data_IF_918779604675
#
_entry.id   IF_918779604675
#
_cell.length_a   1.000
_cell.length_b   1.000
_cell.length_c   1.000
_cell.angle_alpha   90.00
_cell.angle_beta   90.00
_cell.angle_gamma   90.00
#
_symmetry.space_group_name_H-M   'P 1'
#
loop_
_entity.id
_entity.type
_entity.pdbx_description
1 polymer ?
#
# COMPACT_ATOMS: atom_id res chain seq x y z
N UNK A 1 17.23 24.36 12.19
CA UNK A 1 16.83 23.57 11.29
C UNK A 1 15.16 23.13 11.70
N UNK A 2 14.20 23.67 10.96
CA UNK A 2 12.85 23.80 10.94
C UNK A 2 12.15 22.65 9.90
N UNK A 3 11.14 21.84 10.97
CA UNK A 3 10.57 21.11 10.02
C UNK A 3 9.20 21.50 10.20
N UNK A 4 9.14 21.65 8.45
CA UNK A 4 7.34 22.09 8.31
C UNK A 4 6.52 20.65 8.46
N UNK A 5 5.69 20.98 9.35
CA UNK A 5 4.74 19.47 9.59
C UNK A 5 3.85 20.18 8.60
N UNK A 6 3.53 19.21 7.46
CA UNK A 6 2.51 19.08 6.58
C UNK A 6 1.23 17.83 6.55
N UNK A 7 0.18 18.36 7.46
CA UNK A 7 -0.93 17.78 7.51
C UNK A 7 -1.54 17.15 6.10
N UNK A 8 -2.10 16.33 5.86
CA UNK A 8 -3.40 16.46 4.64
C UNK A 8 -4.36 16.73 4.67
N UNK A 9 -4.90 17.76 3.85
CA UNK A 9 -6.06 17.83 3.84
C UNK A 9 -7.38 16.66 3.15
N UNK A 10 -8.09 16.40 4.13
CA UNK A 10 -9.03 15.26 3.17
C UNK A 10 -9.82 16.35 2.49
N UNK A 11 -9.76 15.42 1.36
CA UNK A 11 -10.71 16.01 0.28
C UNK A 11 -12.18 15.82 0.99
N UNK A 12 -13.23 16.73 0.57
CA UNK A 12 -14.33 16.72 1.23
C UNK A 12 -15.06 16.43 -0.34
N UNK A 13 -15.67 15.07 0.22
CA UNK A 13 -16.88 14.58 -0.82
C UNK A 13 -17.37 14.82 -1.67
N UNK A 14 -17.81 15.83 -2.95
CA UNK A 14 -18.61 16.42 -3.61
C UNK A 14 -19.68 15.47 -4.27
N UNK A 15 -20.92 15.40 -3.19
CA UNK A 15 -22.05 14.58 -3.30
C UNK A 15 -22.89 14.90 -4.46
N UNK A 16 -23.08 13.95 -5.61
CA UNK A 16 -23.49 14.11 -6.60
C UNK A 16 -24.85 15.22 -6.82
N UNK A 17 -24.71 16.22 -7.61
CA UNK A 17 -25.88 16.87 -7.87
C UNK A 17 -26.33 16.62 -9.53
N UNK A 18 -27.64 15.94 -9.82
CA UNK A 18 -27.98 16.00 -10.99
C UNK A 18 -28.81 17.37 -11.72
N UNK A 19 -28.16 17.61 -12.81
CA UNK A 19 -29.12 18.36 -13.43
C UNK A 19 -29.96 18.31 -14.07
N UNK A 20 -30.91 19.65 -13.10
CA UNK A 20 -32.26 19.58 -13.44
C UNK A 20 -32.49 20.71 -14.56
N UNK A 21 -33.03 20.59 -15.54
CA UNK A 21 -33.12 21.42 -16.65
C UNK A 21 -34.42 22.34 -15.84
N UNK A 22 -34.05 23.58 -16.88
CA UNK A 22 -35.55 24.19 -17.09
C UNK A 22 -36.19 25.09 -16.61
N UNK A 23 -36.03 26.75 -15.85
CA UNK A 23 -37.58 26.81 -16.23
C UNK A 23 -36.83 29.02 -16.81
N UNK A 24 -36.97 29.30 -17.98
CA UNK A 24 -38.23 30.33 -17.94
C UNK A 24 -38.05 31.48 -17.97
N UNK A 25 -37.55 32.67 -18.19
CA UNK A 25 -37.71 33.65 -18.52
C UNK A 25 -39.45 34.36 -17.51
N UNK A 26 -38.75 34.83 -16.37
CA UNK A 26 -40.24 36.46 -16.16
C UNK A 26 -39.38 37.71 -15.51
N UNK A 27 -39.34 38.79 -16.96
CA UNK A 27 -39.51 39.54 -17.05
C UNK A 27 -40.59 40.16 -16.14
N UNK A 28 -40.23 41.03 -15.06
CA UNK A 28 -41.74 42.09 -14.09
C UNK A 28 -40.98 42.81 -14.16
N UNK A 29 -41.39 44.17 -15.09
CA UNK A 29 -41.07 45.44 -14.68
C UNK A 29 -41.35 45.97 -13.29
N UNK A 30 -40.41 46.80 -12.87
CA UNK A 30 -40.67 47.91 -11.74
C UNK A 30 -40.83 49.33 -12.82
N UNK A 31 -42.20 49.25 -12.76
CA UNK A 31 -42.45 51.11 -13.01
C UNK A 31 -42.79 52.25 -12.22
N UNK A 32 -41.90 52.67 -11.92
CA UNK A 32 -41.77 53.60 -10.90
C UNK A 32 -41.40 55.05 -11.38
N UNK A 33 -42.48 55.72 -11.21
CA UNK A 33 -42.23 57.12 -11.07
C UNK A 33 -42.62 57.81 -12.69
N UNK A 34 -44.01 58.33 -12.96
CA UNK A 34 -43.60 59.78 -13.73
C UNK A 34 -43.33 60.73 -13.16
N UNK A 35 -42.76 61.24 -14.24
CA UNK A 35 -43.02 63.03 -14.13
C UNK A 35 -41.90 64.04 -14.23
N UNK A 36 -40.60 64.19 -14.83
CA UNK A 36 -40.28 65.52 -14.61
C UNK A 36 -38.97 65.92 -15.63
N UNK A 37 -39.69 66.90 -16.33
CA UNK A 37 -38.91 67.08 -17.84
C UNK A 37 -37.95 68.38 -17.25
N UNK A 38 -36.93 68.20 -16.85
CA UNK A 38 -35.93 68.99 -17.00
C UNK A 38 -34.90 69.11 -17.88
N UNK A 39 -34.69 69.63 -19.25
CA UNK A 39 -33.40 69.79 -20.19
C UNK A 39 -32.47 69.42 -20.12
N UNK A 40 -32.59 68.67 -21.38
CA UNK A 40 -31.01 68.68 -22.50
C UNK A 40 -30.22 69.50 -22.01
N UNK A 41 -28.74 69.43 -21.25
CA UNK A 41 -27.39 69.91 -21.69
C UNK A 41 -26.75 68.51 -21.31
N UNK A 42 -26.34 69.25 -22.51
CA UNK A 42 -24.75 68.14 -22.80
C UNK A 42 -23.87 67.77 -22.57
N UNK A 43 -23.66 66.32 -22.00
CA UNK A 43 -22.36 66.14 -21.85
C UNK A 43 -22.43 64.17 -21.94
N UNK A 44 -22.57 64.11 -23.49
CA UNK A 44 -22.05 63.35 -24.26
C UNK A 44 -20.36 63.29 -24.03
N UNK A 45 -19.67 62.68 -22.90
CA UNK A 45 -18.37 62.84 -22.93
C UNK A 45 -17.82 62.09 -21.95
N UNK A 46 -17.80 62.39 -20.78
CA UNK A 46 -16.93 60.96 -19.40
C UNK A 46 -17.35 59.69 -18.97
N UNK A 47 -18.31 59.23 -19.10
CA UNK A 47 -19.07 58.50 -18.69
C UNK A 47 -18.62 57.03 -18.96
N UNK A 48 -19.01 56.92 -20.61
CA UNK A 48 -18.55 56.07 -21.64
C UNK A 48 -17.15 56.02 -21.74
N UNK A 49 -15.88 56.43 -21.86
CA UNK A 49 -14.81 56.51 -21.16
C UNK A 49 -14.01 55.85 -20.03
N UNK A 50 -14.76 56.36 -18.76
CA UNK A 50 -14.43 55.38 -17.72
C UNK A 50 -14.73 53.84 -17.56
N UNK A 51 -15.85 53.80 -18.60
CA UNK A 51 -16.64 52.28 -18.01
C UNK A 51 -15.85 51.47 -19.24
N UNK A 52 -15.30 51.92 -20.81
CA UNK A 52 -14.59 51.32 -21.63
C UNK A 52 -13.41 51.30 -21.29
N UNK A 53 -12.64 51.64 -20.15
CA UNK A 53 -11.43 51.66 -19.24
C UNK A 53 -11.62 50.49 -18.43
N UNK A 54 -12.71 50.98 -17.91
CA UNK A 54 -12.80 49.73 -16.62
C UNK A 54 -13.27 48.28 -16.90
N UNK A 55 -14.29 48.14 -18.62
CA UNK A 55 -14.05 47.14 -19.36
C UNK A 55 -12.93 46.26 -19.95
N UNK A 56 -11.74 47.27 -20.08
CA UNK A 56 -10.62 46.66 -20.40
C UNK A 56 -9.22 46.25 -19.60
N UNK A 57 -9.63 47.20 -18.30
CA UNK A 57 -8.79 46.96 -17.26
C UNK A 57 -9.55 45.73 -16.51
N UNK A 58 -10.25 45.07 -16.50
CA UNK A 58 -11.13 43.90 -16.48
C UNK A 58 -10.83 42.87 -17.29
N UNK A 59 -10.85 43.08 -18.64
CA UNK A 59 -10.59 41.86 -19.29
C UNK A 59 -9.25 41.78 -18.98
N UNK A 60 -8.22 42.59 -19.22
CA UNK A 60 -6.61 42.37 -18.68
C UNK A 60 -6.38 41.22 -17.52
N UNK A 61 -7.17 41.85 -16.50
CA UNK A 61 -7.22 41.07 -15.39
C UNK A 61 -7.71 39.44 -15.38
N UNK A 62 -8.66 39.32 -16.18
CA UNK A 62 -8.96 37.82 -16.19
C UNK A 62 -8.19 37.01 -17.60
N UNK A 63 -7.42 37.96 -18.48
CA UNK A 63 -6.69 37.25 -19.43
C UNK A 63 -5.27 36.94 -18.33
N UNK A 64 -4.84 37.82 -17.35
CA UNK A 64 -3.90 37.26 -16.70
C UNK A 64 -4.05 36.29 -15.66
N UNK A 65 -5.21 36.09 -15.29
CA UNK A 65 -6.14 35.07 -14.10
C UNK A 65 -6.10 33.30 -15.33
N UNK A 66 -6.59 33.67 -16.32
CA UNK A 66 -7.23 32.95 -17.70
C UNK A 66 -5.24 31.86 -17.71
N UNK A 67 -4.44 32.76 -17.92
CA UNK A 67 -2.75 32.23 -18.02
C UNK A 67 -2.49 31.61 -16.89
N UNK A 68 -2.78 31.68 -15.74
CA UNK A 68 -2.00 31.22 -14.59
C UNK A 68 -2.80 30.08 -14.59
N UNK A 69 -4.34 30.27 -14.27
CA UNK A 69 -4.97 28.90 -14.54
C UNK A 69 -4.53 27.77 -14.97
N UNK A 70 -4.05 28.17 -16.33
CA UNK A 70 -3.44 27.61 -17.76
C UNK A 70 -2.13 26.79 -16.98
N UNK A 71 -1.54 27.81 -16.26
CA UNK A 71 -0.21 27.39 -15.61
C UNK A 71 0.03 26.33 -14.69
N UNK A 72 -1.27 26.79 -14.11
CA UNK A 72 -1.33 25.70 -12.56
C UNK A 72 -1.71 24.28 -12.99
N UNK A 73 -2.92 24.36 -13.90
CA UNK A 73 -3.41 23.20 -14.61
C UNK A 73 -2.34 22.29 -15.09
N UNK A 74 -1.36 22.73 -15.89
CA UNK A 74 -0.25 22.24 -16.35
C UNK A 74 1.02 21.49 -15.71
N UNK A 75 0.89 22.24 -14.43
CA UNK A 75 1.66 21.59 -13.06
C UNK A 75 1.14 20.30 -12.57
N UNK A 76 -0.07 20.68 -11.99
CA UNK A 76 -0.79 19.52 -11.63
C UNK A 76 -0.86 18.35 -12.51
N UNK A 77 -0.66 18.53 -13.76
CA UNK A 77 -1.11 17.35 -14.93
C UNK A 77 0.39 16.84 -14.58
N UNK A 78 1.52 17.63 -14.69
CA UNK A 78 3.25 16.82 -14.89
C UNK A 78 2.75 16.22 -13.28
N UNK A 79 2.85 17.42 -12.19
CA UNK A 79 2.79 16.76 -10.96
C UNK A 79 1.60 15.19 -10.81
N UNK A 80 0.60 14.89 -11.14
CA UNK A 80 0.19 13.95 -11.38
C UNK A 80 0.28 12.59 -12.26
N UNK A 81 1.18 12.92 -12.90
CA UNK A 81 1.94 11.67 -13.70
C UNK A 81 2.87 11.31 -13.46
N UNK A 82 3.79 12.20 -12.59
CA UNK A 82 4.98 11.93 -11.80
C UNK A 82 4.33 11.09 -10.63
N UNK A 83 3.22 11.54 -10.08
CA UNK A 83 2.72 10.39 -8.69
C UNK A 83 2.44 9.58 -9.17
N UNK A 84 1.71 8.88 -10.27
CA UNK A 84 1.13 7.88 -11.20
C UNK A 84 2.42 6.99 -11.31
N UNK A 85 3.88 7.41 -11.95
CA UNK A 85 4.93 6.68 -12.04
C UNK A 85 5.97 6.31 -10.48
N UNK A 86 5.84 7.19 -9.92
CA UNK A 86 6.41 6.64 -8.74
C UNK A 86 5.26 5.67 -7.74
N UNK A 87 4.16 6.08 -7.86
CA UNK A 87 2.80 4.94 -7.30
C UNK A 87 3.14 3.41 -8.14
N UNK A 88 3.75 3.41 -9.61
CA UNK A 88 3.64 2.29 -10.43
C UNK A 88 5.47 1.52 -9.84
N UNK A 89 6.27 2.49 -9.73
CA UNK A 89 7.65 1.93 -9.29
C UNK A 89 7.66 1.51 -7.74
N UNK A 90 6.81 2.51 -6.76
CA UNK A 90 6.55 1.47 -5.53
C UNK A 90 5.92 0.08 -5.19
N UNK A 91 4.90 0.09 -6.14
CA UNK A 91 4.38 -0.97 -6.33
C UNK A 91 5.14 -2.11 -6.74
N UNK A 92 5.56 -2.00 -7.86
CA UNK A 92 6.48 -3.16 -8.46
C UNK A 92 7.78 -3.47 -6.99
N UNK A 93 8.61 -2.29 -6.61
CA UNK A 93 9.03 -2.80 -5.42
C UNK A 93 8.62 -3.59 -4.06
N UNK A 94 7.43 -3.17 -3.94
CA UNK A 94 6.80 -3.76 -2.75
C UNK A 94 6.09 -5.70 -3.47
N UNK A 95 5.98 -5.34 -4.45
CA UNK A 95 5.87 -6.94 -4.86
C UNK A 95 6.80 -7.81 -5.19
N UNK A 96 8.30 -6.93 -5.48
CA UNK A 96 9.55 -7.88 -5.40
C UNK A 96 9.27 -8.32 -4.16
N UNK A 97 9.57 -6.84 -2.68
CA UNK A 97 10.14 -7.23 -1.66
C UNK A 97 9.23 -8.91 -0.81
N UNK A 98 7.54 -8.41 -1.15
CA UNK A 98 6.80 -9.54 -0.52
C UNK A 98 7.28 -11.10 -1.27
N UNK A 99 7.46 -10.65 -2.37
CA UNK A 99 8.15 -12.44 -3.19
C UNK A 99 9.07 -12.52 -2.43
N UNK A 100 10.54 -11.50 -2.26
CA UNK A 100 11.13 -12.21 -1.51
C UNK A 100 11.49 -12.22 0.11
N UNK A 101 10.43 -12.05 0.36
CA UNK A 101 10.19 -12.27 1.98
C UNK A 101 9.34 -13.44 1.91
N UNK A 102 8.81 -13.68 1.14
CA UNK A 102 8.04 -14.83 1.32
C UNK A 102 8.97 -16.42 1.25
N UNK A 103 8.69 -17.39 2.39
CA UNK A 103 8.98 -18.68 2.25
C UNK A 103 8.77 -19.38 1.12
N UNK A 104 10.08 -20.10 0.34
CA UNK A 104 9.35 -20.74 -0.29
C UNK A 104 8.45 -22.26 -0.70
N UNK A 105 7.76 -22.00 -1.13
CA UNK A 105 6.21 -23.72 -1.00
C UNK A 105 7.48 -24.63 -1.47
N UNK A 106 7.28 -25.54 -0.82
CA UNK A 106 7.92 -26.75 -0.79
C UNK A 106 6.67 -27.53 -1.99
N UNK A 107 7.47 -28.15 -3.03
CA UNK A 107 6.63 -29.08 -3.77
C UNK A 107 6.32 -30.25 -3.35
N UNK A 108 5.45 -30.74 -3.72
CA UNK A 108 4.85 -32.23 -3.78
C UNK A 108 5.35 -32.99 -5.29
N UNK A 109 5.23 -34.52 -4.51
CA UNK A 109 5.83 -35.46 -5.57
C UNK A 109 5.31 -35.02 -7.33
N UNK A 110 3.77 -34.59 -7.54
CA UNK A 110 3.72 -34.58 -8.56
C UNK A 110 4.38 -33.34 -9.71
N UNK A 111 4.32 -31.88 -8.65
CA UNK A 111 4.40 -30.87 -9.02
C UNK A 111 6.01 -30.89 -9.09
N UNK A 112 6.96 -31.65 -8.17
CA UNK A 112 8.62 -31.94 -8.74
C UNK A 112 8.54 -32.73 -9.78
N UNK A 113 7.67 -33.70 -10.42
CA UNK A 113 7.42 -34.45 -11.52
C UNK A 113 7.52 -33.38 -12.57
N UNK A 114 6.50 -32.95 -12.41
CA UNK A 114 5.83 -31.88 -13.91
C UNK A 114 6.99 -30.70 -14.28
N UNK A 115 7.70 -30.23 -13.19
CA UNK A 115 8.79 -28.88 -13.06
C UNK A 115 9.67 -29.93 -13.97
N UNK A 116 10.35 -30.61 -13.09
CA UNK A 116 11.78 -31.96 -13.89
C UNK A 116 11.25 -32.35 -15.35
N UNK A 117 10.04 -33.13 -15.68
CA UNK A 117 9.73 -33.34 -17.36
C UNK A 117 9.34 -32.83 -17.87
N UNK A 118 9.37 -30.95 -17.96
CA UNK A 118 8.82 -29.97 -18.42
C UNK A 118 7.34 -30.35 -18.99
N UNK A 119 6.28 -31.58 -18.81
CA UNK A 119 4.96 -31.95 -19.17
C UNK A 119 4.00 -30.93 -18.41
N UNK A 120 3.06 -31.10 -19.81
CA UNK A 120 1.99 -30.38 -19.10
C UNK A 120 0.92 -31.14 -17.77
N UNK A 121 0.33 -30.80 -16.89
CA UNK A 121 -0.33 -31.08 -16.03
C UNK A 121 -0.72 -32.69 -15.69
N UNK A 122 -1.87 -32.65 -17.19
CA UNK A 122 -2.40 -34.02 -17.64
C UNK A 122 -1.55 -34.74 -17.71
N UNK A 123 -0.46 -34.64 -18.65
CA UNK A 123 0.21 -35.65 -19.23
C UNK A 123 1.20 -35.82 -18.47
N UNK A 124 1.13 -35.39 -17.37
CA UNK A 124 2.35 -35.72 -16.14
C UNK A 124 1.64 -36.62 -15.08
N UNK A 125 0.53 -36.01 -15.70
CA UNK A 125 -0.13 -37.32 -13.89
C UNK A 125 -0.19 -38.66 -14.28
N UNK A 126 -0.64 -38.46 -16.10
CA UNK A 126 -0.50 -39.68 -16.56
C UNK A 126 0.60 -40.52 -16.22
N UNK A 127 1.83 -40.08 -16.60
CA UNK A 127 3.06 -40.70 -16.82
C UNK A 127 3.55 -40.93 -15.55
N UNK A 128 3.54 -40.05 -14.05
CA UNK A 128 3.52 -40.24 -12.76
C UNK A 128 2.84 -41.60 -12.13
N UNK A 129 1.53 -42.26 -12.69
CA UNK A 129 0.84 -42.97 -12.55
C UNK A 129 1.60 -44.34 -13.01
N UNK A 130 1.73 -44.37 -13.96
CA UNK A 130 3.11 -45.33 -14.97
C UNK A 130 4.26 -45.26 -14.21
N UNK A 131 4.81 -44.92 -13.69
CA UNK A 131 5.86 -44.93 -12.92
C UNK A 131 6.03 -46.40 -11.82
N UNK A 132 7.30 -46.94 -12.01
CA UNK A 132 7.21 -47.81 -11.01
C UNK A 132 7.55 -47.65 -9.34
N UNK A 133 7.19 -48.25 -8.55
CA UNK A 133 7.53 -47.54 -7.22
C UNK A 133 8.89 -47.11 -6.69
N UNK A 134 9.66 -48.16 -7.10
CA UNK A 134 11.22 -47.25 -7.08
C UNK A 134 11.83 -45.83 -8.13
N UNK A 135 11.09 -45.90 -8.83
CA UNK A 135 11.25 -44.91 -9.75
C UNK A 135 10.55 -43.42 -9.06
N UNK A 136 9.40 -43.53 -8.35
CA UNK A 136 8.54 -42.97 -7.73
C UNK A 136 9.15 -42.22 -6.60
N UNK A 137 10.19 -43.54 -5.67
CA UNK A 137 10.93 -43.21 -4.53
C UNK A 137 11.99 -42.26 -4.97
N UNK A 138 12.74 -42.54 -5.92
CA UNK A 138 14.23 -41.77 -6.67
C UNK A 138 13.26 -40.36 -7.01
N UNK A 139 12.16 -39.78 -7.11
CA UNK A 139 11.45 -38.78 -7.22
C UNK A 139 11.24 -38.04 -6.25
N UNK A 140 11.21 -38.53 -5.09
CA UNK A 140 10.22 -38.21 -3.70
C UNK A 140 11.35 -37.93 -2.92
N UNK A 141 12.71 -38.45 -3.09
CA UNK A 141 13.80 -38.27 -2.51
C UNK A 141 14.71 -37.14 -3.08
N UNK A 142 14.62 -36.60 -4.49
CA UNK A 142 15.12 -35.51 -4.88
C UNK A 142 13.89 -34.40 -4.74
N UNK A 143 12.92 -34.68 -4.92
CA UNK A 143 12.14 -33.51 -4.71
C UNK A 143 12.50 -33.21 -2.75
N UNK A 144 12.66 -34.10 -1.71
CA UNK A 144 12.81 -33.61 -0.82
C UNK A 144 14.09 -32.76 -0.44
N UNK A 145 15.47 -33.08 -1.07
CA UNK A 145 16.73 -32.65 -1.63
C UNK A 145 16.59 -31.21 -2.65
N UNK A 146 15.69 -31.14 -3.34
CA UNK A 146 14.92 -29.56 -4.01
C UNK A 146 14.61 -28.71 -2.97
N UNK A 147 13.38 -29.30 -2.13
CA UNK A 147 12.92 -29.02 -0.99
C UNK A 147 13.58 -28.30 -0.05
N UNK A 148 14.83 -29.09 0.44
CA UNK A 148 15.92 -28.77 1.35
C UNK A 148 16.96 -27.80 1.17
N UNK A 149 17.49 -27.40 -0.21
CA UNK A 149 18.16 -26.91 -1.15
C UNK A 149 17.33 -25.70 -1.09
N UNK A 150 16.29 -25.59 -1.18
CA UNK A 150 15.28 -24.36 -1.88
C UNK A 150 15.39 -23.25 -0.46
N UNK A 151 15.10 -23.92 0.37
CA UNK A 151 14.89 -23.38 2.03
C UNK A 151 16.25 -22.78 2.18
N UNK A 152 17.25 -23.44 1.83
CA UNK A 152 18.55 -23.21 2.44
C UNK A 152 19.16 -21.56 1.97
N UNK A 153 18.67 -21.13 0.77
CA UNK A 153 19.45 -19.97 0.74
C UNK A 153 18.88 -18.80 1.14
N UNK A 154 17.91 -19.02 1.97
CA UNK A 154 17.62 -18.01 2.60
C UNK A 154 17.48 -18.15 4.21
N UNK A 155 17.85 -17.00 4.73
CA UNK A 155 17.75 -16.50 6.13
C UNK A 155 16.69 -16.84 6.47
N UNK A 156 16.55 -17.04 7.93
CA UNK A 156 15.38 -17.64 8.47
C UNK A 156 15.10 -16.00 9.37
N UNK A 157 13.60 -16.05 9.27
CA UNK A 157 13.21 -14.42 9.62
C UNK A 157 13.36 -14.22 11.18
N UNK A 158 13.94 -13.72 11.31
CA UNK A 158 14.00 -13.05 13.31
C UNK A 158 13.20 -13.22 14.04
N UNK A 159 13.08 -13.82 14.97
CA UNK A 159 12.13 -13.73 16.17
C UNK A 159 12.10 -11.92 16.72
N UNK A 160 11.11 -11.56 17.12
CA UNK A 160 10.86 -10.25 18.05
C UNK A 160 10.73 -10.86 19.41
N UNK A 161 11.45 -9.78 19.98
CA UNK A 161 11.29 -9.94 21.71
C UNK A 161 9.77 -10.12 21.95
N UNK A 162 9.63 -11.24 22.59
CA UNK A 162 8.12 -11.38 23.25
C UNK A 162 7.80 -10.17 24.12
N UNK A 163 6.28 -10.27 23.82
CA UNK A 163 5.01 -9.19 24.61
C UNK A 163 5.19 -9.61 25.90
N UNK A 164 5.51 -8.52 26.79
CA UNK A 164 5.41 -8.57 28.54
C UNK A 164 4.55 -9.91 29.05
N UNK A 165 3.43 -9.89 28.38
CA UNK A 165 2.37 -10.93 28.72
C UNK A 165 3.07 -12.53 28.29
N UNK A 166 3.64 -12.35 27.03
CA UNK A 166 3.75 -13.52 26.46
C UNK A 166 5.57 -14.01 27.44
N UNK A 167 6.14 -13.07 28.32
CA UNK A 167 7.10 -13.40 29.14
C UNK A 167 6.53 -13.88 30.21
N UNK A 168 5.57 -12.71 30.59
CA UNK A 168 4.80 -13.46 31.89
C UNK A 168 4.40 -15.29 31.82
N UNK A 169 4.13 -15.23 29.99
CA UNK A 169 3.39 -16.95 30.32
C UNK A 169 4.37 -17.85 30.09
N UNK A 170 5.58 -17.30 29.24
CA UNK A 170 6.32 -18.26 29.22
C UNK A 170 7.42 -18.78 30.66
N UNK A 171 6.79 -17.81 31.33
CA UNK A 171 7.69 -18.21 33.07
C UNK A 171 7.13 -18.81 33.68
N UNK A 172 5.64 -18.75 33.78
CA UNK A 172 4.27 -18.97 34.50
C UNK A 172 3.14 -19.92 34.13
N UNK A 173 3.67 -20.43 32.92
CA UNK A 173 2.94 -21.18 31.85
C UNK A 173 2.64 -22.71 32.65
N UNK A 174 1.91 -22.96 33.41
CA UNK A 174 1.08 -24.45 34.10
C UNK A 174 -0.25 -25.17 33.01
N UNK A 175 0.51 -26.29 32.92
CA UNK A 175 -0.75 -27.22 32.15
C UNK A 175 -1.69 -27.84 33.18
N UNK A 176 -2.80 -27.13 32.51
CA UNK A 176 -4.23 -27.32 33.22
C UNK A 176 -4.86 -28.49 32.09
N UNK A 177 -6.36 -28.85 32.34
CA UNK A 177 -6.72 -29.64 31.88
C UNK A 177 -7.19 -29.43 29.58
N UNK A 178 -6.85 -27.97 30.05
CA UNK A 178 -6.79 -27.50 28.29
C UNK A 178 -6.23 -26.37 28.76
N UNK A 179 -5.14 -26.06 26.97
CA UNK A 179 -3.58 -24.73 26.92
C UNK A 179 -5.20 -24.08 26.66
N UNK A 180 -6.33 -23.29 26.61
CA UNK A 180 -7.17 -22.84 26.57
C UNK A 180 -7.50 -22.12 28.10
N UNK A 181 -8.11 -22.70 28.99
CA UNK A 181 -8.06 -22.87 30.13
C UNK A 181 -6.67 -22.11 30.77
N UNK A 182 -5.77 -23.21 30.79
CA UNK A 182 -4.66 -22.48 31.67
C UNK A 182 -3.85 -20.75 30.90
N UNK A 183 -4.17 -21.06 29.30
CA UNK A 183 -4.11 -19.16 28.91
C UNK A 183 -5.10 -18.36 29.63
N UNK A 184 -6.59 -18.67 29.87
CA UNK A 184 -7.36 -17.70 30.29
C UNK A 184 -6.71 -17.15 31.28
N UNK A 185 -6.59 -18.29 32.84
CA UNK A 185 -6.23 -18.25 33.91
C UNK A 185 -4.82 -17.24 34.05
N UNK A 186 -4.14 -17.32 33.20
CA UNK A 186 -3.08 -16.68 33.26
C UNK A 186 -3.20 -15.22 32.88
N UNK A 187 -4.64 -15.09 31.72
CA UNK A 187 -4.23 -13.74 31.61
C UNK A 187 -5.21 -13.43 32.73
N UNK A 188 -5.92 -13.87 33.43
CA UNK A 188 -6.82 -13.10 34.53
C UNK A 188 -5.94 -12.76 35.60
N UNK A 189 -4.81 -13.52 35.84
CA UNK A 189 -3.77 -13.61 36.57
C UNK A 189 -3.20 -12.17 36.76
N UNK A 190 -2.70 -12.46 34.90
CA UNK A 190 -1.64 -10.95 34.63
C UNK A 190 -2.67 -9.61 34.62
N UNK A 191 -4.03 -9.33 34.58
CA UNK A 191 -4.46 -8.64 35.06
C UNK A 191 -5.16 -7.97 36.01
N UNK A 192 -4.71 -8.93 36.91
CA UNK A 192 -4.76 -8.46 38.72
C UNK A 192 -3.09 -8.53 39.34
N UNK A 193 -2.02 -8.42 38.30
CA UNK A 193 -1.10 -7.92 38.81
C UNK A 193 -0.98 -6.35 38.60
N UNK A 194 0.02 -5.94 39.96
CA UNK A 194 0.33 -4.69 39.97
C UNK A 194 1.35 -4.05 38.87
N UNK A 195 1.27 -2.71 38.60
CA UNK A 195 2.06 -2.55 37.82
C UNK A 195 3.67 -2.30 38.13
N UNK A 196 3.75 -2.74 39.39
CA UNK A 196 5.43 -3.02 39.83
C UNK A 196 5.72 -4.30 39.43
N UNK A 197 4.97 -5.41 39.69
CA UNK A 197 5.11 -6.77 39.25
C UNK A 197 5.36 -6.85 37.64
N UNK A 198 4.70 -5.74 36.76
CA UNK A 198 4.48 -5.61 35.59
C UNK A 198 5.94 -5.59 35.19
N UNK A 199 6.35 -4.44 35.47
CA UNK A 199 7.69 -3.71 35.29
C UNK A 199 8.57 -4.62 34.90
N UNK A 200 8.93 -5.74 35.78
CA UNK A 200 9.77 -7.06 35.49
C UNK A 200 9.71 -7.64 34.26
N UNK A 201 8.63 -7.49 33.23
CA UNK A 201 8.22 -8.70 32.16
C UNK A 201 8.42 -7.29 30.91
N UNK A 202 8.24 -5.75 31.59
CA UNK A 202 8.79 -4.81 30.18
C UNK A 202 9.90 -5.20 29.28
N UNK A 203 9.87 -5.51 27.93
CA UNK A 203 11.19 -5.13 26.93
C UNK A 203 11.68 -3.79 27.32
N UNK A 204 12.73 -3.62 27.07
CA UNK A 204 13.63 -2.96 26.81
C UNK A 204 13.34 -2.28 25.80
N UNK A 205 13.09 -0.73 25.32
CA UNK A 205 12.68 -0.28 24.11
C UNK A 205 14.28 -0.06 23.51
N UNK A 206 15.59 -0.71 24.09
CA UNK A 206 16.82 -1.39 22.86
C UNK A 206 16.02 -1.92 22.47
N UNK A 207 15.50 -3.36 22.76
CA UNK A 207 15.48 -4.49 22.68
C UNK A 207 14.72 -4.58 21.33
N UNK A 208 13.78 -3.76 21.57
CA UNK A 208 12.30 -3.54 20.50
C UNK A 208 13.19 -2.96 19.06
N UNK A 209 14.23 -1.89 19.34
CA UNK A 209 14.49 -1.23 18.50
C UNK A 209 15.05 -2.26 17.37
N UNK A 210 16.39 -2.94 18.66
CA UNK A 210 17.12 -3.96 17.78
C UNK A 210 16.67 -5.02 16.86
N UNK A 211 15.20 -5.25 17.24
CA UNK A 211 14.36 -6.39 16.96
C UNK A 211 13.77 -5.73 15.22
N UNK A 212 13.29 -4.60 15.40
CA UNK A 212 12.86 -3.34 14.23
C UNK A 212 14.31 -3.71 13.04
N UNK A 213 15.64 -3.47 13.38
CA UNK A 213 16.16 -3.01 12.76
C UNK A 213 17.29 -4.65 12.14
N UNK A 214 16.87 -5.61 12.95
CA UNK A 214 17.47 -6.78 12.50
C UNK A 214 16.25 -7.41 11.37
N UNK A 215 14.86 -7.07 11.65
CA UNK A 215 13.46 -7.00 10.75
C UNK A 215 14.29 -6.50 9.33
N UNK A 216 14.67 -5.33 8.99
CA UNK A 216 14.89 -4.58 8.36
C UNK A 216 16.41 -5.27 7.69
N UNK A 217 17.29 -5.55 8.24
CA UNK A 217 18.17 -5.80 8.19
C UNK A 217 17.86 -7.17 7.04
N UNK A 218 17.49 -8.12 7.92
CA UNK A 218 16.16 -9.58 7.58
C UNK A 218 16.01 -9.52 5.69
N UNK A 219 15.07 -8.24 5.62
CA UNK A 219 14.62 -7.85 4.40
C UNK A 219 15.83 -7.92 3.46
N UNK A 220 16.54 -6.67 3.52
CA UNK A 220 17.47 -6.89 2.35
C UNK A 220 18.83 -7.75 2.33
N UNK A 221 18.55 -8.44 3.29
CA UNK A 221 19.18 -9.68 3.02
C UNK A 221 18.49 -10.48 1.89
N UNK A 222 17.48 -10.82 2.52
CA UNK A 222 16.57 -11.72 1.69
C UNK A 222 16.14 -11.00 0.30
N UNK A 223 16.15 -9.66 -0.23
CA UNK A 223 16.56 -9.16 -1.40
C UNK A 223 17.61 -9.47 -2.28
N UNK A 224 18.74 -9.86 -1.42
CA UNK A 224 20.20 -9.99 -1.88
C UNK A 224 19.79 -11.52 -2.37
N UNK A 225 19.16 -12.17 -1.84
CA UNK A 225 19.44 -13.93 -1.93
C UNK A 225 17.90 -14.28 -3.13
N UNK A 226 17.45 -13.79 -3.22
CA UNK A 226 16.01 -14.41 -4.24
C UNK A 226 16.62 -14.40 -5.33
N UNK A 227 17.54 -13.29 -6.20
CA UNK A 227 18.23 -13.83 -7.45
C UNK A 227 18.56 -14.96 -7.02
N UNK A 228 19.69 -14.89 -6.48
CA UNK A 228 20.48 -16.84 -6.20
C UNK A 228 19.50 -17.74 -6.18
N UNK A 229 18.36 -17.78 -5.24
CA UNK A 229 17.26 -18.67 -5.35
C UNK A 229 16.33 -18.75 -7.01
N UNK A 230 16.29 -17.34 -7.46
CA UNK A 230 15.18 -17.80 -8.63
C UNK A 230 16.45 -18.48 -9.79
N UNK A 231 17.90 -17.91 -9.55
CA UNK A 231 18.86 -19.08 -10.65
C UNK A 231 18.89 -20.72 -10.53
N UNK A 232 18.70 -21.04 -9.07
CA UNK A 232 18.54 -22.15 -8.82
C UNK A 232 16.91 -22.71 -9.08
N UNK A 233 15.87 -22.24 -9.07
CA UNK A 233 14.98 -22.51 -9.28
C UNK A 233 14.42 -22.97 -10.59
N UNK A 234 15.47 -22.00 -11.76
CA UNK A 234 15.17 -22.05 -13.55
C UNK A 234 16.26 -22.62 -13.77
N UNK A 235 17.12 -22.78 -12.88
CA UNK A 235 18.36 -23.90 -13.66
C UNK A 235 18.79 -25.53 -13.17
N UNK A 236 17.40 -25.77 -12.27
CA UNK A 236 17.39 -27.00 -11.40
C UNK A 236 17.37 -27.91 -12.78
N UNK A 237 18.15 -29.35 -12.95
CA UNK A 237 17.97 -30.15 -13.33
C UNK A 237 18.01 -31.50 -12.78
N UNK A 238 17.31 -32.93 -12.63
CA UNK A 238 17.02 -33.98 -12.22
C UNK A 238 17.29 -34.50 -13.28
N UNK A 239 18.56 -35.77 -12.93
CA UNK A 239 18.78 -37.02 -14.16
C UNK A 239 18.18 -38.13 -13.09
N UNK A 240 17.00 -38.80 -13.61
CA UNK A 240 16.61 -39.92 -12.65
C UNK A 240 17.10 -41.29 -13.12
#
# INVERSE_FOLDING_TARGET
MLRSFVSPIRSIGINGVKPLTQYRFLTSSTTLFEGEKKKAKATKAPAAKGLTAAIKSAKKKHATIASAIKKTEAEHKKLAKARKEEEKVRAQQKGLEKKATTDPHSLNSMAFFVKVSGRGITDASEAFKNLSEEERQKYEEAREAYNIKAKSFFTPRPKFAPSPFCKYIKENYVFHETPTKSLKLLSEKWNTLAADEKAKYVVSPEEQKAGRKALQDWKQLRLKEYPKYLEFKENYKFEP
#
